data_IF_292866751766
#
_entry.id   IF_292866751766
#
_cell.length_a   1.000
_cell.length_b   1.000
_cell.length_c   1.000
_cell.angle_alpha   90.00
_cell.angle_beta   90.00
_cell.angle_gamma   90.00
#
_symmetry.space_group_name_H-M   'P 1'
#
loop_
_entity.id
_entity.type
_entity.pdbx_description
1 polymer ?
#
# COMPACT_ATOMS: atom_id res chain seq x y z
N UNK A 1 2.56 6.94 -4.76
CA UNK A 1 2.49 5.67 -4.30
C UNK A 1 0.54 5.66 -3.99
N UNK A 2 0.06 4.66 -5.09
CA UNK A 2 -1.76 4.89 -5.45
C UNK A 2 -2.45 4.69 -4.14
N UNK A 3 -1.69 3.87 -3.12
CA UNK A 3 -2.63 2.72 -2.14
C UNK A 3 -2.14 4.28 -0.74
N UNK A 4 -1.07 4.25 -0.55
CA UNK A 4 -0.17 5.21 0.87
C UNK A 4 -0.56 6.64 0.79
N UNK A 5 -0.22 6.88 -0.11
CA UNK A 5 -0.89 8.51 -0.87
C UNK A 5 -1.68 9.36 -1.35
N UNK A 6 -2.73 9.06 -2.27
CA UNK A 6 -3.38 8.81 -2.45
C UNK A 6 -4.56 8.36 -2.06
N UNK A 7 -5.41 7.33 -2.27
CA UNK A 7 -6.67 6.12 -2.02
C UNK A 7 -6.75 6.43 -0.33
N UNK A 8 -5.72 5.85 0.23
CA UNK A 8 -5.95 6.04 2.13
C UNK A 8 -6.29 7.54 2.05
N UNK A 9 -5.26 8.23 2.48
CA UNK A 9 -5.74 9.38 3.00
C UNK A 9 -7.49 10.25 2.34
N UNK A 10 -7.61 10.02 0.94
CA UNK A 10 -9.06 10.26 0.77
C UNK A 10 -10.09 9.52 1.25
N UNK A 11 -10.16 8.20 1.39
CA UNK A 11 -11.36 7.61 1.77
C UNK A 11 -11.05 7.43 3.76
N UNK A 12 -9.96 7.63 4.01
CA UNK A 12 -9.73 8.25 5.59
C UNK A 12 -10.49 9.33 5.95
N UNK A 13 -10.53 10.63 5.16
CA UNK A 13 -11.00 11.93 5.39
C UNK A 13 -12.45 11.83 4.86
N UNK A 14 -12.94 11.22 4.16
CA UNK A 14 -14.52 11.26 4.08
C UNK A 14 -14.81 10.04 5.05
N UNK A 15 -14.39 9.24 5.60
CA UNK A 15 -14.33 8.21 6.81
C UNK A 15 -14.68 9.36 7.83
N UNK A 16 -13.73 9.71 8.42
CA UNK A 16 -13.64 10.75 9.77
C UNK A 16 -14.88 11.41 9.60
N UNK A 17 -14.95 12.33 8.58
CA UNK A 17 -16.03 13.23 7.97
C UNK A 17 -17.32 12.46 8.57
N UNK A 18 -17.57 11.68 8.31
CA UNK A 18 -19.05 10.63 8.42
C UNK A 18 -18.83 10.38 9.90
N UNK A 19 -17.97 9.85 10.67
CA UNK A 19 -17.95 9.61 11.84
C UNK A 19 -18.34 10.92 13.25
N UNK A 20 -17.79 12.23 12.19
CA UNK A 20 -17.85 13.16 13.51
C UNK A 20 -19.24 14.17 13.04
N UNK A 21 -19.75 13.56 12.44
CA UNK A 21 -21.05 14.25 11.33
C UNK A 21 -20.89 15.37 10.72
N UNK A 22 -20.13 15.36 10.22
CA UNK A 22 -18.91 16.58 9.51
C UNK A 22 -19.59 16.82 7.90
N UNK A 23 -20.37 17.95 7.57
CA UNK A 23 -21.00 17.49 6.20
C UNK A 23 -20.24 18.06 5.11
N UNK A 24 -19.69 16.97 4.51
CA UNK A 24 -18.67 17.41 3.08
C UNK A 24 -19.59 18.14 1.99
N UNK A 25 -19.24 19.07 1.79
CA UNK A 25 -19.66 19.27 0.16
C UNK A 25 -19.20 19.30 -0.95
N UNK A 26 -19.25 19.29 -2.19
CA UNK A 26 -18.92 18.99 -3.47
C UNK A 26 -17.32 19.68 -3.01
N UNK A 27 -17.29 20.58 -3.13
CA UNK A 27 -16.20 21.46 -2.69
C UNK A 27 -14.85 20.72 -2.21
N UNK A 28 -15.47 20.38 -0.87
CA UNK A 28 -14.64 19.14 -0.37
C UNK A 28 -13.85 18.20 -0.92
N UNK A 29 -15.34 17.16 -1.48
CA UNK A 29 -14.81 16.25 -1.99
C UNK A 29 -13.61 16.99 -3.22
N UNK A 30 -13.62 17.30 -3.88
CA UNK A 30 -12.88 18.09 -5.21
C UNK A 30 -10.87 18.79 -4.21
N UNK A 31 -11.44 18.91 -3.03
CA UNK A 31 -10.08 19.37 -2.63
C UNK A 31 -9.39 18.10 -2.06
N UNK A 32 -10.67 17.13 -1.68
CA UNK A 32 -10.14 15.73 -0.85
C UNK A 32 -8.76 15.03 -2.38
N UNK A 33 -9.95 14.86 -3.45
CA UNK A 33 -9.32 14.53 -4.37
C UNK A 33 -7.51 15.17 -5.18
N UNK A 34 -7.81 16.47 -5.08
CA UNK A 34 -6.83 17.39 -5.25
C UNK A 34 -5.34 16.93 -4.39
N UNK A 35 -5.34 17.56 -2.97
CA UNK A 35 -5.00 16.73 -2.01
C UNK A 35 -4.27 16.11 -2.36
N UNK A 36 -4.84 14.98 -2.17
CA UNK A 36 -4.62 12.92 -2.02
C UNK A 36 -3.58 13.09 -3.38
N UNK A 37 -4.05 13.63 -4.60
CA UNK A 37 -3.10 13.38 -5.74
C UNK A 37 -1.63 14.35 -5.88
N UNK A 38 -2.09 15.42 -5.69
CA UNK A 38 -0.36 16.24 -5.12
C UNK A 38 0.15 15.65 -4.31
N UNK A 39 -0.36 15.36 -3.47
CA UNK A 39 0.14 14.67 -1.99
C UNK A 39 0.73 13.57 -2.34
N UNK A 40 0.36 12.26 -3.47
CA UNK A 40 0.85 10.85 -3.91
C UNK A 40 2.22 11.23 -4.65
N UNK A 41 2.24 12.23 -5.70
CA UNK A 41 3.35 12.93 -6.05
C UNK A 41 4.51 13.57 -5.17
N UNK A 42 3.96 13.95 -3.67
CA UNK A 42 4.95 14.98 -3.34
C UNK A 42 5.58 13.87 -1.86
N UNK A 43 5.18 12.80 -1.81
CA UNK A 43 5.23 11.37 -0.86
C UNK A 43 6.19 10.63 -1.44
N UNK A 44 6.96 10.70 -2.40
CA UNK A 44 7.68 9.30 -3.48
C UNK A 44 8.71 9.31 -2.53
N UNK A 45 9.19 9.91 -1.60
CA UNK A 45 10.41 9.36 -0.78
C UNK A 45 10.68 9.71 1.07
N UNK A 46 10.25 10.45 1.32
CA UNK A 46 10.15 11.18 2.57
C UNK A 46 9.26 11.45 3.95
N UNK A 47 8.07 10.76 3.81
CA UNK A 47 6.70 10.79 4.15
C UNK A 47 5.82 9.55 4.42
N UNK A 48 5.57 8.81 5.70
CA UNK A 48 4.68 7.78 6.01
C UNK A 48 3.23 8.31 5.47
N UNK A 49 2.70 6.91 5.76
CA UNK A 49 1.02 6.78 5.29
C UNK A 49 -0.02 7.78 6.09
N UNK A 50 0.78 7.52 7.81
CA UNK A 50 0.14 8.45 9.14
C UNK A 50 0.61 9.99 9.14
N UNK A 51 1.60 10.36 7.97
CA UNK A 51 2.08 11.95 8.13
C UNK A 51 0.99 12.52 6.85
N UNK A 52 0.86 11.67 6.24
CA UNK A 52 -0.12 12.19 4.64
C UNK A 52 -1.77 12.34 5.36
N UNK A 53 -2.07 11.12 6.02
CA UNK A 53 -3.53 11.14 6.78
C UNK A 53 -3.56 12.52 7.15
N UNK A 54 -2.81 12.90 8.31
CA UNK A 54 -2.67 13.92 9.20
C UNK A 54 -2.78 15.20 8.17
N UNK A 55 -1.89 15.48 7.55
CA UNK A 55 -2.10 16.45 6.61
C UNK A 55 -3.45 16.41 5.40
N UNK A 56 -3.55 15.56 5.37
CA UNK A 56 -5.26 15.68 4.41
C UNK A 56 -6.18 15.88 5.77
N UNK A 57 -6.17 15.76 6.68
CA UNK A 57 -7.22 15.76 7.79
C UNK A 57 -7.43 17.83 8.33
N UNK A 58 -5.83 18.37 8.15
CA UNK A 58 -5.69 19.32 8.90
C UNK A 58 -5.73 20.14 7.91
N UNK A 59 -5.10 19.77 6.69
CA UNK A 59 -5.94 20.89 5.16
C UNK A 59 -7.54 20.54 4.83
N UNK A 60 -8.17 19.85 5.25
CA UNK A 60 -9.69 19.88 6.03
C UNK A 60 -10.45 20.60 6.26
N UNK A 61 -10.04 20.79 7.60
CA UNK A 61 -10.31 21.02 8.86
C UNK A 61 -11.06 19.94 9.68
N UNK A 62 -10.54 18.73 9.41
CA UNK A 62 -10.98 17.56 10.38
C UNK A 62 -10.51 17.47 11.10
N UNK A 63 -11.01 16.35 12.56
CA UNK A 63 -10.87 16.74 13.63
C UNK A 63 -9.42 14.93 13.68
N UNK A 64 -8.31 15.88 13.88
CA UNK A 64 -7.16 15.09 13.94
C UNK A 64 -7.28 13.53 15.11
N UNK A 65 -8.55 13.67 15.93
CA UNK A 65 -8.81 12.52 17.29
C UNK A 65 -8.90 11.22 16.14
N UNK A 66 -9.77 11.67 15.07
CA UNK A 66 -10.47 10.30 13.81
C UNK A 66 -8.85 9.63 13.90
N UNK A 67 -7.57 9.87 13.51
CA UNK A 67 -6.39 9.11 13.55
C UNK A 67 -6.11 8.42 14.31
N UNK A 68 -6.84 8.53 15.79
CA UNK A 68 -6.95 7.33 16.39
C UNK A 68 -7.96 6.05 16.10
N UNK A 69 -8.61 6.30 15.84
CA UNK A 69 -9.74 5.46 15.21
C UNK A 69 -8.86 4.52 13.94
N UNK A 70 -8.38 5.10 13.22
CA UNK A 70 -7.62 4.84 12.11
C UNK A 70 -6.51 3.78 12.29
N UNK A 71 -5.34 4.06 13.45
CA UNK A 71 -5.00 3.15 14.21
C UNK A 71 -5.04 1.70 14.51
N UNK A 72 -6.14 2.04 14.84
CA UNK A 72 -6.55 0.36 15.68
C UNK A 72 -6.81 -0.58 14.57
N UNK A 73 -6.82 -0.32 12.77
CA UNK A 73 -7.76 -0.68 11.55
C UNK A 73 -6.19 -1.02 11.20
N UNK A 74 -4.93 -0.07 11.24
CA UNK A 74 -4.03 0.47 10.46
C UNK A 74 -3.14 -1.15 9.85
N UNK A 75 -3.25 -1.96 10.55
CA UNK A 75 -2.44 -3.45 10.25
C UNK A 75 -3.01 -3.84 8.89
N UNK A 76 -4.45 -3.73 8.76
CA UNK A 76 -5.02 -4.39 7.76
C UNK A 76 -4.99 -3.46 6.60
N UNK A 77 -5.24 -2.18 6.52
CA UNK A 77 -5.12 -1.30 6.15
C UNK A 77 -3.71 -1.26 5.35
N UNK A 78 -2.74 -1.38 6.20
CA UNK A 78 -1.06 -1.12 4.92
C UNK A 78 -0.76 -2.47 4.26
N UNK A 79 -1.99 -3.81 4.86
CA UNK A 79 -1.29 -4.40 3.87
C UNK A 79 -2.01 -4.54 2.38
N UNK A 80 -3.13 -3.87 2.82
CA UNK A 80 -4.17 -3.83 1.29
C UNK A 80 -3.62 -2.91 0.44
N UNK A 81 -2.64 -1.44 1.53
CA UNK A 81 -2.05 -0.38 0.59
C UNK A 81 -1.09 -1.09 0.13
N UNK A 82 -0.05 -1.92 0.15
CA UNK A 82 1.57 -1.95 0.42
C UNK A 82 0.69 -3.10 -1.45
N UNK A 83 -0.08 -4.14 -0.86
CA UNK A 83 -0.48 -4.74 -2.11
C UNK A 83 -0.66 -4.06 -3.01
N UNK A 84 -1.57 -3.40 -3.16
CA UNK A 84 -2.28 -2.32 -4.22
C UNK A 84 -0.78 -1.62 -5.23
N UNK A 85 -0.11 -0.67 -3.96
CA UNK A 85 1.35 0.14 -4.44
C UNK A 85 1.73 -0.90 -5.45
N UNK A 86 2.16 -2.58 -4.80
CA UNK A 86 3.04 -3.59 -5.67
C UNK A 86 1.97 -3.49 -6.75
N UNK A 87 0.85 -4.27 -6.74
CA UNK A 87 -0.14 -4.67 -8.42
C UNK A 87 0.23 -3.41 -9.01
N UNK A 88 -0.02 -2.06 -8.89
CA UNK A 88 0.05 -0.86 -9.55
C UNK A 88 2.07 -0.54 -10.39
N UNK A 89 2.50 -0.86 -9.80
CA UNK A 89 4.09 -0.69 -10.04
C UNK A 89 4.53 -2.18 -10.87
N UNK A 90 3.77 -3.22 -10.68
CA UNK A 90 4.02 -4.44 -11.49
C UNK A 90 3.97 -4.52 -12.70
N UNK A 91 2.05 -3.67 -12.63
CA UNK A 91 1.39 -3.62 -14.22
C UNK A 91 1.99 -1.93 -14.99
N UNK A 92 1.89 -1.37 -14.26
CA UNK A 92 2.38 -0.18 -15.48
C UNK A 92 3.34 -0.27 -16.51
N UNK A 93 4.69 -0.58 -15.95
CA UNK A 93 5.79 -0.98 -16.82
C UNK A 93 5.52 -1.86 -17.82
N UNK A 94 4.69 -2.82 -17.60
CA UNK A 94 4.13 -4.29 -18.37
C UNK A 94 3.05 -3.11 -19.79
N UNK A 95 2.07 -2.39 -19.16
CA UNK A 95 1.49 -1.50 -20.35
C UNK A 95 2.43 -0.63 -20.88
N UNK A 96 3.32 0.43 -20.23
CA UNK A 96 4.05 1.21 -20.92
C UNK A 96 4.89 0.32 -21.81
N UNK A 97 5.61 -0.79 -21.41
CA UNK A 97 6.67 -1.86 -22.74
C UNK A 97 5.45 -2.21 -23.75
N UNK A 98 4.47 -3.02 -23.73
CA UNK A 98 3.74 -2.72 -24.80
C UNK A 98 3.14 -2.15 -25.94
N UNK A 99 3.21 -0.61 -24.93
CA UNK A 99 2.36 0.40 -25.89
C UNK A 99 3.96 1.10 -26.17
N UNK A 100 5.07 1.07 -25.91
CA UNK A 100 6.60 1.42 -26.91
C UNK A 100 6.46 0.10 -27.59
N UNK A 101 5.69 -1.01 -28.29
CA UNK A 101 6.53 -2.33 -28.81
C UNK A 101 7.88 -2.66 -28.05
N UNK A 102 8.12 -2.65 -27.03
CA UNK A 102 9.32 -3.34 -26.12
C UNK A 102 9.16 -4.37 -25.58
N UNK A 103 7.87 -4.66 -25.49
CA UNK A 103 7.58 -6.06 -24.57
C UNK A 103 8.18 -7.41 -25.29
N UNK A 104 8.82 -8.08 -24.61
CA UNK A 104 9.45 -9.18 -24.88
C UNK A 104 7.99 -10.27 -24.49
N UNK A 105 7.39 -10.66 -25.75
CA UNK A 105 6.00 -11.37 -25.41
C UNK A 105 6.44 -12.63 -25.28
N UNK A 106 7.19 -13.48 -25.60
CA UNK A 106 7.68 -15.07 -25.19
C UNK A 106 8.00 -14.83 -23.99
N UNK A 107 8.88 -14.03 -23.50
CA UNK A 107 9.33 -14.06 -21.71
C UNK A 107 8.03 -14.09 -21.06
N UNK A 108 7.32 -12.69 -21.48
CA UNK A 108 5.99 -12.79 -20.52
C UNK A 108 4.76 -13.78 -20.52
N UNK A 109 4.42 -14.44 -21.86
CA UNK A 109 3.62 -15.40 -22.12
C UNK A 109 4.20 -16.92 -21.11
N UNK A 110 5.78 -17.32 -21.17
CA UNK A 110 6.00 -18.25 -20.71
C UNK A 110 6.33 -17.85 -19.15
N UNK A 111 5.60 -16.85 -18.39
CA UNK A 111 6.00 -16.32 -17.12
C UNK A 111 4.92 -16.91 -16.35
N UNK A 112 5.52 -18.45 -15.66
CA UNK A 112 4.39 -18.96 -14.33
C UNK A 112 4.83 -18.28 -13.14
N UNK A 113 4.06 -18.24 -12.02
CA UNK A 113 3.87 -17.46 -10.91
C UNK A 113 4.71 -18.59 -10.12
N UNK A 114 5.76 -18.25 -9.23
CA UNK A 114 6.29 -19.22 -8.46
C UNK A 114 5.28 -20.02 -7.37
N UNK A 115 5.72 -21.42 -7.09
CA UNK A 115 4.79 -22.32 -6.89
C UNK A 115 4.23 -21.77 -5.42
N UNK A 116 3.38 -21.54 -4.74
CA UNK A 116 3.32 -21.08 -3.32
C UNK A 116 3.52 -22.26 -2.79
N UNK A 117 3.58 -23.29 -3.06
CA UNK A 117 4.02 -24.57 -1.66
C UNK A 117 5.72 -24.92 -1.59
N UNK A 118 6.46 -24.04 -2.25
CA UNK A 118 7.63 -23.76 -2.31
C UNK A 118 8.50 -23.85 -1.07
N UNK A 119 7.80 -22.74 -0.06
CA UNK A 119 7.47 -21.89 0.98
C UNK A 119 8.09 -22.72 2.38
N UNK A 120 6.98 -24.34 2.32
CA UNK A 120 6.98 -25.32 3.33
C UNK A 120 8.81 -26.52 3.28
N UNK A 121 9.39 -26.55 2.21
CA UNK A 121 10.29 -27.81 1.92
C UNK A 121 11.32 -27.36 2.54
N UNK A 122 12.22 -25.35 2.22
CA UNK A 122 13.45 -25.32 2.44
C UNK A 122 13.89 -25.05 3.89
N UNK A 123 12.51 -24.39 4.87
CA UNK A 123 12.84 -24.24 5.93
C UNK A 123 12.96 -24.91 7.14
N UNK A 124 12.84 -26.20 6.64
CA UNK A 124 12.80 -27.23 7.82
C UNK A 124 13.71 -28.11 8.04
N UNK A 125 14.42 -28.35 6.71
CA UNK A 125 15.68 -28.96 6.26
C UNK A 125 16.90 -28.32 7.04
N UNK A 126 17.21 -27.10 7.11
CA UNK A 126 18.24 -26.11 7.86
C UNK A 126 17.99 -26.42 9.31
N UNK A 127 16.61 -26.52 9.87
CA UNK A 127 16.63 -26.58 10.93
C UNK A 127 17.14 -28.13 11.55
N UNK A 128 16.51 -29.03 10.85
CA UNK A 128 17.07 -30.48 11.06
C UNK A 128 18.24 -31.06 10.97
N UNK A 129 19.18 -29.80 10.19
CA UNK A 129 20.71 -30.02 10.14
C UNK A 129 21.43 -29.66 11.16
N UNK A 130 20.74 -27.99 12.06
CA UNK A 130 21.08 -27.87 12.81
C UNK A 130 21.07 -28.19 14.44
N UNK A 131 20.64 -29.02 14.66
CA UNK A 131 19.68 -30.18 15.86
C UNK A 131 21.14 -31.38 16.03
N UNK A 132 21.78 -31.71 15.24
CA UNK A 132 22.54 -33.01 15.19
C UNK A 132 23.84 -32.76 16.55
N UNK A 133 23.25 -32.99 17.88
CA UNK A 133 24.25 -32.76 18.86
C UNK A 133 25.37 -33.57 18.72
N UNK A 134 26.55 -32.98 19.18
CA UNK A 134 27.88 -33.78 18.94
C UNK A 134 28.04 -35.01 19.74
N UNK A 135 28.46 -36.42 19.33
CA UNK A 135 28.41 -37.46 20.39
C UNK A 135 29.53 -36.98 21.43
N UNK A 136 29.13 -37.55 22.82
CA UNK A 136 29.30 -37.10 23.53
C UNK A 136 30.83 -38.75 23.55
N UNK A 137 32.37 -37.66 23.71
CA UNK A 137 33.79 -38.52 23.84
C UNK A 137 34.35 -39.68 24.47
#
# INVERSE_FOLDING_TARGET
>A
MDGCAAIYPALAAIFIAQIFDVQLGIGDYLLIAFVSVIGSAATAGLTGATVMLTLTLSTLGLPLEGVGLLMAIDPILDMMRTATNVAGQALVPVIVAAREKILDHDAYNSASASPIDSFDQDDVRDAEQKVSLPAPA
#
